data_IF_080356957278
#
_entry.id   IF_080356957278
#
_cell.length_a   1.000
_cell.length_b   1.000
_cell.length_c   1.000
_cell.angle_alpha   90.00
_cell.angle_beta   90.00
_cell.angle_gamma   90.00
#
_symmetry.space_group_name_H-M   'P 1'
#
loop_
_entity.id
_entity.type
_entity.pdbx_description
1 polymer ?
#
# COMPACT_ATOMS: atom_id res chain seq x y z
N UNK A 1 13.51 13.14 -6.97
CA UNK A 1 12.67 12.08 -7.50
C UNK A 1 10.81 12.65 -6.54
N UNK A 2 11.03 12.28 -5.67
CA UNK A 2 9.76 12.87 -4.77
C UNK A 2 9.04 13.97 -4.85
N UNK A 3 10.08 15.04 -5.06
CA UNK A 3 9.48 16.49 -5.19
C UNK A 3 9.15 16.59 -6.80
N UNK A 4 9.53 16.10 -7.39
CA UNK A 4 9.42 16.28 -9.01
C UNK A 4 7.84 15.55 -9.33
N UNK A 5 7.92 14.21 -8.69
CA UNK A 5 6.41 13.30 -8.72
C UNK A 5 5.45 14.40 -8.04
N UNK A 6 5.77 14.72 -6.55
CA UNK A 6 4.57 16.18 -6.08
C UNK A 6 4.31 17.12 -6.73
N UNK A 7 5.69 17.54 -7.53
CA UNK A 7 5.20 18.85 -8.35
C UNK A 7 4.19 18.80 -9.75
N UNK A 8 4.91 17.58 -10.46
CA UNK A 8 4.32 16.71 -11.31
C UNK A 8 2.21 16.52 -11.03
N UNK A 9 2.15 15.94 -10.02
CA UNK A 9 0.85 15.72 -9.90
C UNK A 9 0.16 17.00 -9.69
N UNK A 10 0.45 17.58 -8.27
CA UNK A 10 0.14 19.50 -8.20
C UNK A 10 0.21 20.09 -9.55
N UNK A 11 0.74 20.23 -10.65
CA UNK A 11 0.77 20.92 -11.49
C UNK A 11 0.25 20.45 -12.32
N UNK A 12 -0.73 18.97 -12.63
CA UNK A 12 -1.51 18.73 -13.70
C UNK A 12 -3.32 19.24 -12.71
N UNK A 13 -3.14 18.61 -11.13
CA UNK A 13 -4.39 19.48 -10.90
C UNK A 13 -4.69 21.39 -10.93
N UNK A 14 -3.20 21.60 -10.66
CA UNK A 14 -3.28 23.48 -11.09
C UNK A 14 -3.45 23.54 -12.54
N UNK A 15 -3.04 22.92 -13.82
CA UNK A 15 -3.99 22.97 -14.71
C UNK A 15 -5.32 22.41 -15.31
N UNK A 16 -5.58 21.66 -14.19
CA UNK A 16 -7.03 20.79 -14.71
C UNK A 16 -7.91 22.07 -13.70
N UNK A 17 -7.75 22.59 -12.77
CA UNK A 17 -8.25 24.17 -12.04
C UNK A 17 -8.86 24.96 -12.95
N UNK A 18 -7.43 25.51 -14.01
CA UNK A 18 -7.44 26.65 -14.96
C UNK A 18 -8.25 26.52 -16.15
N UNK A 19 -8.80 25.10 -16.35
CA UNK A 19 -9.78 24.88 -17.47
C UNK A 19 -11.31 25.61 -17.23
N UNK A 20 -12.25 26.12 -18.39
CA UNK A 20 -13.11 26.12 -17.73
C UNK A 20 -14.29 25.01 -17.57
N UNK A 21 -15.41 24.79 -16.73
CA UNK A 21 -15.92 23.83 -15.76
C UNK A 21 -16.75 23.14 -16.63
N UNK A 22 -16.99 22.91 -17.88
CA UNK A 22 -17.19 22.48 -19.51
C UNK A 22 -16.65 21.44 -19.76
N UNK A 23 -14.91 22.19 -19.89
CA UNK A 23 -14.23 21.46 -20.44
C UNK A 23 -13.39 20.60 -19.82
N UNK A 24 -13.50 20.95 -17.73
CA UNK A 24 -12.71 19.96 -17.33
C UNK A 24 -13.39 18.29 -16.98
N UNK A 25 -14.39 17.99 -17.87
CA UNK A 25 -15.40 16.73 -17.62
C UNK A 25 -15.28 15.44 -18.90
N UNK A 26 -14.84 16.63 -20.50
CA UNK A 26 -14.51 15.57 -21.13
C UNK A 26 -13.09 15.64 -21.65
N UNK A 27 -11.99 15.62 -20.38
CA UNK A 27 -10.23 15.82 -20.68
C UNK A 27 -9.99 14.63 -19.98
N UNK A 28 -9.12 13.68 -20.69
CA UNK A 28 -8.49 13.09 -20.09
C UNK A 28 -7.15 13.03 -19.16
N UNK A 29 -6.98 14.69 -19.19
CA UNK A 29 -6.52 14.86 -17.92
C UNK A 29 -6.71 14.56 -16.38
N UNK A 30 -8.48 14.11 -16.32
CA UNK A 30 -8.87 13.83 -15.24
C UNK A 30 -8.61 12.15 -14.37
N UNK A 31 -8.40 11.32 -15.30
CA UNK A 31 -8.34 9.73 -15.43
C UNK A 31 -6.56 9.76 -15.59
N UNK A 32 -5.56 10.42 -16.26
CA UNK A 32 -4.13 11.04 -15.71
C UNK A 32 -3.77 11.57 -14.73
N UNK A 33 -5.03 12.14 -14.27
CA UNK A 33 -4.66 12.81 -12.41
C UNK A 33 -5.00 11.36 -11.48
N UNK A 34 -6.00 10.93 -12.17
CA UNK A 34 -5.95 9.63 -10.82
C UNK A 34 -5.22 8.44 -11.23
N UNK A 35 -4.59 8.35 -12.54
CA UNK A 35 -3.55 7.55 -12.75
C UNK A 35 -2.48 7.72 -12.28
N UNK A 36 -2.02 8.77 -12.23
CA UNK A 36 -0.80 9.51 -11.20
C UNK A 36 -0.86 9.67 -9.83
N UNK A 37 -2.21 9.54 -9.44
CA UNK A 37 -2.69 9.99 -8.02
C UNK A 37 -2.15 8.15 -7.30
N UNK A 38 -2.74 7.10 -8.48
CA UNK A 38 -2.19 5.76 -7.57
C UNK A 38 -0.76 5.25 -8.13
N UNK A 39 -0.41 6.12 -9.02
CA UNK A 39 1.08 5.65 -9.30
C UNK A 39 1.92 5.93 -7.98
N UNK A 40 1.92 7.39 -7.59
CA UNK A 40 2.41 7.99 -6.12
C UNK A 40 1.52 7.07 -5.24
N UNK A 41 1.38 6.34 -5.17
CA UNK A 41 -0.52 6.14 -4.20
C UNK A 41 0.46 4.90 -3.27
N UNK A 42 1.61 4.52 -3.85
CA UNK A 42 2.57 3.71 -2.70
C UNK A 42 3.33 4.54 -2.17
N UNK A 43 3.90 5.93 -2.19
CA UNK A 43 4.61 7.13 -1.43
C UNK A 43 4.13 7.51 -0.27
N UNK A 44 4.30 6.66 1.19
CA UNK A 44 3.41 7.83 2.22
C UNK A 44 3.94 9.41 2.49
N UNK A 45 4.88 10.04 1.96
CA UNK A 45 5.50 10.78 2.32
C UNK A 45 4.56 11.66 1.12
N UNK A 46 4.05 11.96 0.43
CA UNK A 46 3.52 12.06 -1.07
C UNK A 46 1.92 12.02 -1.01
N UNK A 47 1.61 10.77 -0.89
CA UNK A 47 0.24 10.66 -1.11
C UNK A 47 -1.04 11.26 -0.04
N UNK A 48 -0.56 11.57 1.40
CA UNK A 48 -1.90 12.25 1.59
C UNK A 48 -1.59 13.72 1.14
N UNK A 49 -1.10 14.20 0.68
CA UNK A 49 -1.06 15.75 -0.03
C UNK A 49 -1.37 15.71 -1.50
N UNK A 50 -1.34 14.33 -2.01
CA UNK A 50 -1.94 14.18 -3.39
C UNK A 50 -2.75 13.79 -3.65
N UNK A 51 -3.31 12.67 -2.47
CA UNK A 51 -4.96 12.88 -2.58
C UNK A 51 -5.41 13.80 -1.28
N UNK A 52 -5.20 14.47 -0.65
CA UNK A 52 -6.22 15.56 -0.12
C UNK A 52 -6.14 16.58 -1.52
N UNK A 53 -5.38 16.93 -2.61
CA UNK A 53 -5.72 17.63 -3.58
C UNK A 53 -6.34 16.96 -4.52
N UNK A 54 -6.41 15.82 -5.18
CA UNK A 54 -7.25 15.37 -5.64
C UNK A 54 -8.67 15.11 -5.50
N UNK A 55 -8.90 14.81 -4.09
CA UNK A 55 -9.88 14.77 -3.15
C UNK A 55 -11.18 16.27 -3.33
N UNK A 56 -9.96 17.33 -2.86
CA UNK A 56 -10.43 18.48 -3.13
C UNK A 56 -11.28 18.87 -4.18
N UNK A 57 -11.03 18.27 -5.26
CA UNK A 57 -11.28 18.15 -6.63
C UNK A 57 -12.32 17.70 -7.00
N UNK A 58 -12.31 16.46 -6.58
CA UNK A 58 -13.20 15.09 -6.57
C UNK A 58 -14.38 15.17 -6.39
N UNK A 59 -14.11 15.54 -5.14
CA UNK A 59 -15.11 15.00 -4.16
C UNK A 59 -16.62 16.24 -3.89
N UNK A 60 -16.44 17.18 -4.78
CA UNK A 60 -17.75 17.90 -4.91
C UNK A 60 -18.45 17.90 -6.00
N UNK A 61 -18.05 17.20 -7.15
CA UNK A 61 -18.70 16.41 -8.51
C UNK A 61 -18.98 15.34 -8.49
N UNK A 62 -18.39 14.89 -7.67
CA UNK A 62 -18.53 13.12 -7.78
C UNK A 62 -19.10 12.64 -6.13
N UNK A 63 -19.66 13.29 -5.30
CA UNK A 63 -20.44 13.03 -3.58
C UNK A 63 -20.35 11.39 -3.98
N UNK A 64 -20.82 10.69 -4.59
CA UNK A 64 -20.82 9.49 -4.91
C UNK A 64 -20.41 8.86 -6.12
N UNK A 65 -19.19 8.46 -6.34
CA UNK A 65 -18.20 8.16 -7.43
C UNK A 65 -19.15 6.77 -7.73
N UNK A 66 -19.50 6.04 -7.27
CA UNK A 66 -19.61 4.49 -7.52
C UNK A 66 -21.03 4.96 -8.02
N UNK A 67 -22.06 5.35 -7.37
CA UNK A 67 -23.08 6.04 -7.95
C UNK A 67 -23.30 6.38 -9.22
N UNK A 68 -22.34 7.48 -9.28
CA UNK A 68 -22.04 8.30 -10.54
C UNK A 68 -21.67 7.85 -11.76
N UNK A 69 -20.85 6.94 -11.18
CA UNK A 69 -20.29 5.06 -12.58
C UNK A 69 -21.66 4.09 -12.68
N UNK A 70 -22.14 4.24 -12.35
CA UNK A 70 -23.50 2.86 -11.88
C UNK A 70 -24.64 4.05 -12.93
N UNK A 71 -24.79 4.96 -12.77
CA UNK A 71 -25.62 5.85 -13.67
C UNK A 71 -25.51 6.31 -14.77
N UNK A 72 -24.52 5.76 -15.51
CA UNK A 72 -23.78 6.35 -16.44
C UNK A 72 -23.76 5.35 -17.09
N UNK A 73 -24.46 4.53 -17.78
CA UNK A 73 -23.99 3.46 -18.82
C UNK A 73 -23.50 3.85 -19.95
N UNK A 74 -23.09 4.83 -20.58
CA UNK A 74 -21.97 5.32 -21.46
C UNK A 74 -20.59 5.46 -20.70
N UNK A 75 -20.67 5.44 -19.70
CA UNK A 75 -18.84 5.29 -19.64
C UNK A 75 -18.09 4.24 -19.47
N UNK A 76 -17.30 3.84 -20.47
CA UNK A 76 -16.86 2.69 -20.22
C UNK A 76 -15.76 2.70 -19.58
N UNK A 77 -16.06 2.48 -18.52
CA UNK A 77 -15.44 1.47 -17.35
C UNK A 77 -15.40 -0.12 -18.37
N UNK A 78 -14.09 0.00 -18.68
CA UNK A 78 -13.68 -0.83 -19.42
C UNK A 78 -13.63 -2.20 -18.14
N UNK A 79 -15.02 -3.16 -18.43
CA UNK A 79 -14.67 -4.10 -17.81
C UNK A 79 -13.21 -4.78 -17.45
N UNK A 80 -12.37 -4.70 -18.63
CA UNK A 80 -11.47 -5.62 -18.15
C UNK A 80 -10.12 -4.97 -17.86
N UNK A 81 -10.46 -3.35 -18.03
CA UNK A 81 -9.59 -2.64 -17.22
C UNK A 81 -10.06 -1.86 -16.20
N UNK A 82 -10.42 -3.04 -15.06
CA UNK A 82 -10.68 -2.01 -13.82
C UNK A 82 -9.75 -1.10 -13.28
N UNK A 83 -9.84 -0.17 -13.46
CA UNK A 83 -9.07 1.11 -13.02
C UNK A 83 -8.44 0.81 -11.70
N UNK A 84 -7.07 0.16 -11.89
CA UNK A 84 -6.52 -0.27 -10.93
C UNK A 84 -7.25 0.58 -9.38
N UNK A 85 -7.21 1.41 -9.12
CA UNK A 85 -7.72 2.35 -8.26
C UNK A 85 -8.74 3.42 -8.29
N UNK A 86 -9.76 2.46 -8.31
CA UNK A 86 -11.44 3.01 -7.72
C UNK A 86 -11.26 4.35 -6.44
N UNK A 87 -11.45 5.71 -6.78
CA UNK A 87 -11.39 6.73 -5.81
C UNK A 87 -11.99 5.91 -3.92
N UNK A 88 -12.55 4.72 -4.25
CA UNK A 88 -12.87 3.84 -2.80
C UNK A 88 -11.90 3.36 -2.15
N UNK A 89 -10.77 2.95 -3.26
CA UNK A 89 -9.61 2.62 -2.95
C UNK A 89 -8.54 3.79 -2.68
N UNK A 90 -8.72 4.86 -3.29
CA UNK A 90 -8.19 6.00 -2.53
C UNK A 90 -8.29 6.51 -1.29
N UNK A 91 -9.51 5.89 -1.22
CA UNK A 91 -10.42 6.74 0.18
C UNK A 91 -9.71 5.82 1.77
N UNK A 92 -9.99 4.22 1.23
CA UNK A 92 -9.29 2.88 1.67
C UNK A 92 -7.85 3.36 2.48
N UNK A 93 -7.16 3.57 1.38
CA UNK A 93 -5.34 3.90 1.73
C UNK A 93 -5.20 5.10 2.23
N UNK A 94 -5.98 5.97 1.91
CA UNK A 94 -5.97 7.51 2.51
C UNK A 94 -6.23 6.71 4.31
N UNK A 95 -7.20 5.80 4.62
CA UNK A 95 -7.50 5.23 5.95
C UNK A 95 -6.00 5.01 6.05
N UNK A 96 -5.12 3.78 5.78
CA UNK A 96 -4.12 3.63 6.20
C UNK A 96 -2.87 4.86 6.38
N UNK A 97 -3.04 5.72 5.78
CA UNK A 97 -2.01 6.59 6.44
C UNK A 97 -2.07 6.97 7.80
N UNK A 98 -3.11 6.52 8.12
CA UNK A 98 -2.96 6.36 10.24
C UNK A 98 -1.98 5.16 10.70
N UNK A 99 -1.14 5.35 11.28
CA UNK A 99 -0.41 4.31 11.59
C UNK A 99 -1.13 3.00 12.23
N UNK A 100 -2.21 3.38 12.78
CA UNK A 100 -2.93 2.37 13.83
C UNK A 100 -4.01 1.45 12.77
N UNK A 101 -3.97 1.93 11.89
CA UNK A 101 -5.20 1.21 10.84
C UNK A 101 -4.06 0.09 9.81
N UNK A 102 -2.33 0.00 10.12
CA UNK A 102 -1.68 -0.43 9.26
C UNK A 102 -1.45 -1.63 9.61
N UNK A 103 -1.23 -2.93 9.01
CA UNK A 103 -0.54 -4.04 9.34
C UNK A 103 0.85 -3.91 9.75
N UNK A 104 0.79 -4.61 10.95
CA UNK A 104 2.04 -5.06 11.45
C UNK A 104 2.71 -6.06 10.63
N UNK A 105 4.33 -5.65 9.95
CA UNK A 105 5.10 -6.51 9.29
C UNK A 105 5.89 -7.08 10.04
N UNK A 106 6.44 -8.71 10.18
CA UNK A 106 7.15 -8.93 10.64
C UNK A 106 7.96 -9.81 9.23
N UNK A 107 9.60 -10.14 9.25
CA UNK A 107 10.06 -10.65 8.37
C UNK A 107 10.84 -12.11 8.86
N UNK A 108 10.28 -12.64 10.24
CA UNK A 108 10.34 -13.84 10.51
C UNK A 108 10.03 -15.02 10.20
N UNK A 109 10.38 -15.77 8.65
CA UNK A 109 9.45 -16.67 7.98
C UNK A 109 8.68 -17.67 9.28
N UNK A 110 9.51 -17.80 10.39
CA UNK A 110 8.71 -18.88 11.39
C UNK A 110 7.72 -18.03 12.29
N UNK A 111 7.42 -16.78 12.28
CA UNK A 111 6.06 -15.95 12.90
C UNK A 111 4.90 -16.70 11.54
N UNK A 112 5.20 -17.18 10.62
CA UNK A 112 3.97 -17.27 10.20
C UNK A 112 3.19 -18.47 10.30
N UNK A 113 3.84 -19.56 10.73
CA UNK A 113 3.29 -20.58 11.43
C UNK A 113 2.41 -20.64 13.04
N UNK A 114 2.42 -19.22 13.62
CA UNK A 114 1.60 -19.25 14.68
C UNK A 114 0.12 -18.23 14.42
N UNK A 115 -0.17 -17.48 12.86
CA UNK A 115 -0.99 -16.86 13.04
C UNK A 115 -2.83 -17.55 12.68
N UNK A 116 -2.55 -18.69 12.84
CA UNK A 116 -3.44 -19.83 12.81
C UNK A 116 -4.68 -19.58 14.21
N UNK A 117 -4.16 -19.32 15.24
CA UNK A 117 -4.42 -19.53 16.48
C UNK A 117 -4.63 -18.59 17.48
N UNK A 118 -4.38 -17.15 17.33
CA UNK A 118 -4.71 -16.01 18.12
C UNK A 118 -5.27 -14.96 17.42
N UNK A 119 -6.62 -14.08 18.30
CA UNK A 119 -6.95 -13.15 18.36
C UNK A 119 -6.01 -12.12 19.27
N UNK A 120 -4.82 -12.26 19.04
CA UNK A 120 -4.00 -11.40 19.80
C UNK A 120 -3.57 -10.09 19.06
N UNK A 121 -4.50 -9.62 17.58
CA UNK A 121 -4.24 -8.36 17.67
C UNK A 121 -4.05 -7.01 18.37
N UNK A 122 -4.77 -7.37 19.61
CA UNK A 122 -5.42 -5.84 21.04
C UNK A 122 -4.07 -5.75 21.26
N UNK A 123 -2.73 -6.12 21.27
CA UNK A 123 -1.93 -5.35 21.74
C UNK A 123 -1.07 -4.37 21.52
N UNK A 124 -1.98 -3.01 21.54
CA UNK A 124 -1.81 -1.84 20.83
C UNK A 124 -0.77 -1.25 21.40
N UNK A 125 0.25 -1.99 22.42
CA UNK A 125 1.91 -1.58 22.25
C UNK A 125 3.07 -2.04 21.83
N UNK A 126 3.19 -3.23 21.22
CA UNK A 126 4.55 -3.58 20.80
C UNK A 126 4.70 -2.76 19.99
N UNK A 127 6.45 -2.31 19.84
CA UNK A 127 7.01 -1.34 19.11
C UNK A 127 7.29 -2.11 18.25
N UNK A 128 7.24 -1.34 16.79
CA UNK A 128 8.39 -1.63 15.75
C UNK A 128 9.73 -1.84 16.06
N UNK A 129 10.45 -3.37 15.35
CA UNK A 129 12.07 -3.44 15.84
C UNK A 129 12.34 -3.67 14.73
N UNK A 130 13.23 -2.76 13.84
CA UNK A 130 13.85 -3.15 12.93
C UNK A 130 15.47 -2.93 13.09
N UNK A 131 15.69 -4.22 12.44
CA UNK A 131 17.36 -4.19 12.30
C UNK A 131 18.00 -2.92 12.65
N UNK A 132 18.69 -2.69 14.01
CA UNK A 132 19.45 -1.15 13.90
C UNK A 132 20.75 -1.11 13.41
N UNK A 133 21.05 -2.15 12.41
CA UNK A 133 22.45 -2.72 11.43
C UNK A 133 22.36 -2.68 10.18
N UNK A 134 20.79 -3.19 9.54
CA UNK A 134 20.29 -3.19 8.82
C UNK A 134 19.41 -2.03 7.99
N UNK A 135 18.35 -2.12 8.97
CA UNK A 135 17.05 -1.59 8.45
C UNK A 135 16.67 -1.99 7.84
N UNK A 136 16.89 -3.54 7.18
CA UNK A 136 15.83 -3.64 5.78
C UNK A 136 14.82 -4.61 6.10
N UNK A 137 15.03 -5.15 7.66
CA UNK A 137 14.38 -6.58 8.24
C UNK A 137 13.39 -5.81 9.26
N UNK A 138 12.66 -6.10 9.92
CA UNK A 138 11.40 -5.54 10.47
C UNK A 138 10.40 -6.47 11.28
N UNK A 139 10.85 -6.98 13.04
CA UNK A 139 9.60 -7.54 13.51
C UNK A 139 9.22 -7.23 15.11
N UNK A 140 8.04 -7.68 14.64
CA UNK A 140 7.27 -7.76 15.59
C UNK A 140 7.53 -7.72 17.03
N UNK A 141 8.73 -8.28 17.52
CA UNK A 141 9.28 -8.72 19.12
C UNK A 141 10.65 -8.69 18.73
N UNK A 142 11.35 -8.47 20.04
CA UNK A 142 12.83 -8.80 20.22
C UNK A 142 13.05 -10.69 19.94
N UNK A 143 11.75 -11.19 20.37
CA UNK A 143 12.21 -12.79 20.33
C UNK A 143 12.20 -13.59 19.08
N UNK A 144 11.47 -12.53 18.06
CA UNK A 144 10.85 -13.02 16.27
C UNK A 144 12.83 -12.32 15.64
N UNK A 145 12.98 -11.31 16.27
CA UNK A 145 14.68 -11.00 15.69
C UNK A 145 15.75 -11.78 16.24
N UNK A 146 15.68 -12.47 17.28
CA UNK A 146 16.60 -13.78 17.77
C UNK A 146 16.52 -14.96 16.97
N UNK A 147 15.23 -15.05 17.18
CA UNK A 147 15.07 -16.53 16.11
C UNK A 147 15.22 -16.10 14.73
N UNK A 148 14.93 -15.18 14.20
CA UNK A 148 15.73 -14.81 12.75
C UNK A 148 17.28 -14.43 12.71
N UNK A 149 18.04 -13.90 13.13
CA UNK A 149 18.86 -13.83 13.60
C UNK A 149 19.64 -15.13 13.53
N UNK A 150 19.48 -16.07 14.18
CA UNK A 150 20.21 -17.51 14.50
C UNK A 150 19.85 -18.36 13.30
N UNK A 151 18.44 -18.10 12.71
CA UNK A 151 17.92 -18.45 11.32
C UNK A 151 18.88 -18.29 10.18
N UNK A 152 18.79 -17.23 9.39
CA UNK A 152 18.61 -16.63 7.98
C UNK A 152 20.04 -15.06 8.54
N UNK A 153 19.10 -14.13 9.05
CA UNK A 153 19.27 -12.64 9.05
C UNK A 153 20.66 -12.55 9.40
N UNK A 154 21.64 -13.43 10.39
CA UNK A 154 22.95 -12.97 10.86
C UNK A 154 23.70 -13.18 9.32
N UNK A 155 23.55 -13.78 8.21
CA UNK A 155 24.53 -14.20 6.96
C UNK A 155 24.54 -13.27 6.00
N UNK A 156 22.70 -12.64 6.18
CA UNK A 156 22.25 -11.67 5.12
C UNK A 156 22.83 -9.98 5.53
N UNK A 157 22.86 -9.99 6.67
CA UNK A 157 22.82 -8.48 7.48
C UNK A 157 23.68 -7.61 7.27
N UNK A 158 24.96 -8.18 6.92
CA UNK A 158 25.61 -7.77 6.31
C UNK A 158 25.91 -6.77 5.12
N UNK A 159 25.11 -7.64 4.19
CA UNK A 159 25.15 -7.44 2.43
C UNK A 159 23.82 -6.46 2.68
N UNK A 160 22.57 -6.50 3.27
CA UNK A 160 21.67 -5.82 3.50
C UNK A 160 22.07 -4.65 3.98
N UNK A 161 22.65 -4.58 4.71
CA UNK A 161 23.44 -3.35 5.53
C UNK A 161 24.12 -2.24 4.56
N UNK A 162 25.15 -2.91 3.58
CA UNK A 162 25.62 -2.12 2.56
C UNK A 162 24.67 -1.78 1.55
N UNK A 163 23.88 -2.40 1.43
CA UNK A 163 22.84 -1.88 0.55
C UNK A 163 21.86 -0.69 0.47
N UNK A 164 21.45 -1.12 2.09
CA UNK A 164 20.83 0.40 3.08
C UNK A 164 21.57 1.50 3.23
N UNK A 165 23.29 1.53 3.06
CA UNK A 165 24.15 2.79 3.29
C UNK A 165 24.32 3.31 1.59
N UNK A 166 24.23 2.42 0.67
CA UNK A 166 24.01 2.94 -0.69
C UNK A 166 22.88 3.62 -1.05
N UNK A 167 21.87 3.26 -0.49
CA UNK A 167 20.30 3.61 -0.79
C UNK A 167 20.23 4.99 -0.23
N UNK A 168 20.93 5.02 1.41
CA UNK A 168 20.97 6.20 1.97
C UNK A 168 21.82 6.97 1.82
N UNK A 169 22.98 6.84 0.75
CA UNK A 169 23.63 8.07 0.23
C UNK A 169 22.79 8.81 -1.41
N UNK A 170 21.82 7.95 -1.40
CA UNK A 170 21.52 8.25 -3.13
C UNK A 170 19.59 8.82 -2.20
N UNK A 171 19.59 9.07 -1.04
CA UNK A 171 18.23 9.48 -0.51
C UNK A 171 17.14 8.51 -1.27
N UNK A 172 17.38 7.51 -1.60
CA UNK A 172 16.10 6.71 -1.68
C UNK A 172 15.91 5.35 0.14
N UNK A 173 15.84 6.13 0.80
CA UNK A 173 15.28 5.21 2.20
C UNK A 173 14.04 4.86 1.77
N UNK A 174 13.96 3.39 1.90
CA UNK A 174 12.38 2.72 2.19
C UNK A 174 12.10 2.48 3.59
N UNK A 175 11.41 3.22 3.97
CA UNK A 175 10.99 3.14 5.71
C UNK A 175 10.39 1.68 5.90
N UNK A 176 10.57 1.50 6.92
CA UNK A 176 9.07 0.66 7.39
C UNK A 176 7.70 0.77 7.62
N UNK A 177 7.55 2.32 7.57
CA UNK A 177 6.14 2.68 7.63
C UNK A 177 5.92 2.22 6.55
N UNK A 178 6.52 2.89 5.34
CA UNK A 178 6.01 3.03 3.80
C UNK A 178 5.90 1.33 3.48
N UNK A 179 6.95 0.27 3.81
CA UNK A 179 6.61 -0.96 3.58
C UNK A 179 4.61 -1.37 4.79
N UNK A 180 5.13 -1.01 5.93
CA UNK A 180 3.40 -1.15 6.12
C UNK A 180 2.40 -0.27 6.07
N UNK A 181 2.33 0.63 5.17
CA UNK A 181 1.75 1.18 4.18
C UNK A 181 0.95 0.21 3.39
N UNK A 182 1.93 0.21 2.38
CA UNK A 182 1.86 -0.45 0.94
C UNK A 182 1.59 -1.75 0.91
N UNK A 183 2.25 -2.33 2.57
CA UNK A 183 1.64 -3.84 2.41
C UNK A 183 0.06 -3.80 3.26
N UNK A 184 -0.54 -3.14 3.49
CA UNK A 184 -2.06 -2.49 4.47
C UNK A 184 -2.54 -2.47 3.03
N UNK A 185 -2.24 -1.89 2.23
CA UNK A 185 -3.10 -1.16 1.09
C UNK A 185 -3.36 -2.85 -0.17
N UNK A 186 -1.96 -3.41 -0.25
CA UNK A 186 -1.94 -4.40 -1.27
C UNK A 186 -2.92 -5.44 -0.71
N UNK A 187 -2.88 -5.85 0.82
CA UNK A 187 -3.62 -6.46 1.25
C UNK A 187 -5.34 -6.45 1.51
N UNK A 188 -5.60 -5.27 1.91
CA UNK A 188 -7.02 -4.52 1.29
C UNK A 188 -7.46 -5.02 -0.03
N UNK A 189 -6.62 -4.40 -0.97
CA UNK A 189 -6.94 -4.87 -1.99
C UNK A 189 -7.39 -6.27 -2.57
N UNK A 190 -6.30 -7.11 -2.16
CA UNK A 190 -6.34 -8.52 -2.40
C UNK A 190 -7.84 -8.84 -1.43
N UNK A 191 -8.07 -8.92 -0.41
CA UNK A 191 -8.71 -9.25 0.62
C UNK A 191 -10.28 -8.72 0.06
N UNK A 192 -10.42 -7.14 -0.64
CA UNK A 192 -11.22 -7.07 -1.71
C UNK A 192 -11.76 -7.18 -2.77
N UNK A 193 -10.80 -8.30 -3.13
CA UNK A 193 -11.16 -8.50 -4.73
C UNK A 193 -11.66 -9.77 -5.11
N UNK A 194 -10.78 -10.81 -4.22
CA UNK A 194 -11.16 -12.07 -4.08
C UNK A 194 -12.21 -12.48 -3.22
N UNK A 195 -13.05 -12.54 -4.33
CA UNK A 195 -14.29 -13.17 -3.64
C UNK A 195 -14.72 -13.93 -2.70
N UNK A 196 -15.26 -13.44 -1.70
CA UNK A 196 -15.43 -14.85 -0.69
C UNK A 196 -15.76 -16.46 -1.18
N UNK A 197 -14.85 -17.08 -1.54
CA UNK A 197 -14.58 -18.26 -2.62
C UNK A 197 -15.00 -19.23 -1.60
N UNK A 198 -15.02 -19.03 0.08
CA UNK A 198 -15.03 -19.62 1.23
C UNK A 198 -16.25 -19.52 1.55
N UNK A 199 -17.10 -18.62 1.80
CA UNK A 199 -18.35 -17.82 2.05
C UNK A 199 -19.62 -18.65 1.36
N UNK A 200 -19.33 -19.93 1.60
CA UNK A 200 -20.10 -21.29 1.53
C UNK A 200 -19.60 -22.87 1.40
N UNK A 201 -18.60 -22.65 1.29
CA UNK A 201 -17.66 -24.06 1.44
C UNK A 201 -17.77 -24.37 2.98
N UNK A 202 -18.68 -25.23 3.64
CA UNK A 202 -18.45 -25.81 4.62
C UNK A 202 -16.97 -26.81 5.16
N UNK A 203 -16.32 -27.08 3.98
CA UNK A 203 -14.73 -27.89 4.42
C UNK A 203 -13.70 -26.80 4.49
N UNK A 204 -14.13 -26.18 4.00
CA UNK A 204 -12.81 -24.55 4.27
C UNK A 204 -13.05 -24.16 5.14
N UNK A 205 -12.35 -24.23 6.04
CA UNK A 205 -12.41 -23.49 7.34
C UNK A 205 -12.16 -21.78 7.19
N UNK A 206 -12.95 -20.71 7.49
CA UNK A 206 -13.25 -19.30 6.85
C UNK A 206 -11.61 -19.43 7.11
N UNK A 207 -11.28 -18.63 6.34
CA UNK A 207 -9.56 -18.41 6.48
C UNK A 207 -7.99 -19.19 6.51
N UNK A 208 -8.87 -20.17 5.78
CA UNK A 208 -7.39 -21.48 5.49
C UNK A 208 -6.83 -21.42 4.36
N UNK A 209 -7.46 -20.75 3.36
CA UNK A 209 -6.74 -20.04 1.96
C UNK A 209 -6.62 -18.84 2.28
N UNK A 210 -5.47 -18.17 2.39
CA UNK A 210 -4.89 -17.16 2.49
C UNK A 210 -5.71 -15.46 2.39
N UNK A 211 -6.22 -15.86 3.87
CA UNK A 211 -5.72 -14.01 4.30
C UNK A 211 -4.37 -13.12 4.85
N UNK A 212 -3.54 -14.12 4.97
CA UNK A 212 -2.45 -14.19 4.89
C UNK A 212 -1.37 -14.22 4.44
N UNK A 213 -1.54 -14.95 2.60
CA UNK A 213 -0.90 -15.40 1.93
C UNK A 213 0.21 -14.23 1.12
N UNK A 214 -0.47 -12.62 0.64
CA UNK A 214 0.48 -11.53 0.85
C UNK A 214 1.87 -11.49 1.58
N UNK A 215 2.62 -12.47 1.18
CA UNK A 215 3.94 -12.08 1.62
C UNK A 215 4.70 -11.36 0.27
N UNK A 216 5.00 -10.13 0.96
CA UNK A 216 5.61 -9.01 0.22
C UNK A 216 7.35 -9.74 0.65
N UNK A 217 7.82 -10.61 -0.20
CA UNK A 217 8.81 -10.52 0.06
C UNK A 217 9.84 -9.71 -1.06
N UNK A 218 10.67 -9.01 0.23
CA UNK A 218 11.41 -7.91 -0.40
C UNK A 218 12.96 -8.51 -1.50
N UNK A 219 12.31 -9.05 -2.46
CA UNK A 219 14.15 -9.95 -3.32
C UNK A 219 14.74 -9.27 -3.33
N UNK A 220 16.01 -9.27 -2.32
CA UNK A 220 16.80 -9.00 -2.60
C UNK A 220 17.59 -9.58 -3.51
N UNK A 221 17.72 -9.58 -4.94
CA UNK A 221 18.54 -9.86 -6.21
C UNK A 221 18.90 -11.21 -5.67
N UNK A 222 18.45 -12.07 -6.86
CA UNK A 222 18.34 -13.29 -7.24
C UNK A 222 19.24 -13.57 -8.57
N UNK A 223 20.19 -12.66 -8.45
CA UNK A 223 21.11 -12.72 -9.77
C UNK A 223 22.71 -13.04 -8.92
N UNK A 224 22.79 -14.38 -8.78
CA UNK A 224 24.37 -15.22 -8.48
C UNK A 224 24.22 -16.14 -9.65
#
# INVERSE_FOLDING_TARGET
MEEAMSHGALRLLSISQALPPQERVRDDSFWTILDFASMVGCHLEIFPTVYKGVMKYIAPRFPDLVTAARRNPGFPLDPRLPSIFDINMMKDMAGFVDKEKRVRICDNLKHHDRFGTSNSMTSRSQQEHACSRCHSVAYCSIQCQQADWTALHKAECRHMAKDYAERKEMGNIYSYHNRAFQTSFVRHAYDSSVPDADAGNPIIPAGSYGRDAVTVIDCPRLWE
#
